data_IF_299115606472
#
_entry.id   IF_299115606472
#
_cell.length_a   1.000
_cell.length_b   1.000
_cell.length_c   1.000
_cell.angle_alpha   90.00
_cell.angle_beta   90.00
_cell.angle_gamma   90.00
#
_symmetry.space_group_name_H-M   'P 1'
#
loop_
_entity.id
_entity.type
_entity.pdbx_description
1 polymer ?
#
# COMPACT_ATOMS: atom_id res chain seq x y z
N UNK A 1 -28.29 -16.40 -6.66
CA UNK A 1 -26.88 -15.70 -6.24
C UNK A 1 -26.46 -16.13 -5.00
N UNK A 2 -25.74 -17.06 -5.03
CA UNK A 2 -24.70 -17.62 -3.79
C UNK A 2 -24.20 -16.82 -3.13
N UNK A 3 -23.93 -15.93 -1.80
CA UNK A 3 -23.33 -15.25 -1.21
C UNK A 3 -22.44 -15.89 -0.89
N UNK A 4 -21.01 -15.10 -1.10
CA UNK A 4 -19.67 -15.19 -1.06
C UNK A 4 -19.49 -15.38 0.01
N UNK A 5 -19.15 -16.07 0.81
CA UNK A 5 -18.33 -15.81 2.14
C UNK A 5 -17.79 -14.56 2.67
N UNK A 6 -18.01 -13.93 3.85
CA UNK A 6 -17.18 -12.44 3.76
C UNK A 6 -15.12 -12.97 4.46
N UNK A 7 -15.24 -14.18 4.47
CA UNK A 7 -13.38 -14.12 4.52
C UNK A 7 -12.87 -14.48 2.94
N UNK A 8 -13.86 -14.98 1.82
CA UNK A 8 -13.09 -15.27 0.32
C UNK A 8 -13.26 -13.93 -0.16
N UNK A 9 -14.35 -12.73 0.38
CA UNK A 9 -14.06 -11.30 -0.45
C UNK A 9 -12.52 -11.29 0.15
N UNK A 10 -11.66 -11.09 -0.87
CA UNK A 10 -10.11 -10.65 -0.87
C UNK A 10 -10.71 -9.48 -1.32
N UNK A 11 -10.47 -8.46 -0.18
CA UNK A 11 -10.72 -6.88 -0.37
C UNK A 11 -9.85 -6.73 -1.37
N UNK A 12 -10.15 -5.60 -1.87
CA UNK A 12 -9.78 -4.78 -3.30
C UNK A 12 -8.18 -4.82 -3.18
N UNK A 13 -7.41 -4.35 -1.79
CA UNK A 13 -6.28 -4.43 -1.20
C UNK A 13 -6.13 -5.76 -0.61
N UNK A 14 -4.35 -6.01 -1.35
CA UNK A 14 -3.85 -7.05 -0.99
C UNK A 14 -3.64 -7.35 0.43
N UNK A 15 -4.11 -8.48 1.33
CA UNK A 15 -3.81 -8.62 2.67
C UNK A 15 -2.01 -7.99 3.62
N UNK A 16 -1.12 -8.22 2.77
CA UNK A 16 0.39 -7.68 2.83
C UNK A 16 0.05 -6.32 3.11
N UNK A 17 -0.57 -5.18 2.25
CA UNK A 17 -0.79 -4.24 2.05
C UNK A 17 -1.42 -3.79 3.57
N UNK A 18 -2.59 -3.97 3.81
CA UNK A 18 -3.69 -4.21 4.79
C UNK A 18 -2.80 -4.25 5.94
N UNK A 19 -2.01 -5.43 6.44
CA UNK A 19 -1.17 -5.33 7.38
C UNK A 19 -0.48 -4.35 7.45
N UNK A 20 0.47 -4.34 6.48
CA UNK A 20 1.83 -2.79 6.43
C UNK A 20 1.01 -1.69 6.86
N UNK A 21 -0.23 -1.44 6.68
CA UNK A 21 -0.77 0.02 7.09
C UNK A 21 -1.11 -0.13 8.27
N UNK A 22 -1.97 -1.25 8.67
CA UNK A 22 -2.43 -1.24 9.90
C UNK A 22 -1.15 -1.47 11.18
N UNK A 23 -0.35 -2.14 10.96
CA UNK A 23 1.27 -1.50 12.00
C UNK A 23 1.54 -0.41 11.68
N UNK A 24 1.49 0.31 10.09
CA UNK A 24 2.00 1.53 9.84
C UNK A 24 1.25 2.62 11.07
N UNK A 25 -0.37 2.88 11.12
CA UNK A 25 -1.02 3.40 11.75
C UNK A 25 -0.86 3.20 13.16
N UNK A 26 -0.98 2.24 13.74
CA UNK A 26 -0.67 1.61 15.47
C UNK A 26 0.86 2.52 15.99
N UNK A 27 1.92 2.00 15.00
CA UNK A 27 3.41 2.74 14.94
C UNK A 27 3.07 4.12 15.26
N UNK A 28 2.35 5.00 14.24
CA UNK A 28 2.24 6.44 14.28
C UNK A 28 1.69 6.68 15.74
N UNK A 29 0.31 5.89 16.00
CA UNK A 29 -0.26 6.48 17.11
C UNK A 29 0.55 6.78 18.29
N UNK A 30 1.29 5.27 18.81
CA UNK A 30 1.94 5.25 19.95
C UNK A 30 3.69 6.20 19.48
N UNK A 31 4.17 6.03 18.33
CA UNK A 31 4.74 7.71 18.31
C UNK A 31 4.34 9.03 18.58
N UNK A 32 2.99 8.81 18.15
CA UNK A 32 2.48 10.40 18.91
C UNK A 32 2.40 10.46 20.14
N UNK A 33 1.54 9.60 20.83
CA UNK A 33 1.55 9.23 22.26
C UNK A 33 3.02 9.96 22.83
N UNK A 34 4.06 9.09 22.40
CA UNK A 34 5.38 8.82 22.84
C UNK A 34 5.85 10.18 22.82
N UNK A 35 5.90 11.13 22.06
CA UNK A 35 6.72 12.34 21.87
C UNK A 35 5.79 13.17 22.74
N UNK A 36 4.57 13.47 22.55
CA UNK A 36 3.74 14.17 24.11
C UNK A 36 4.09 13.44 25.14
N UNK A 37 4.56 12.94 25.65
CA UNK A 37 4.90 11.96 27.02
C UNK A 37 5.95 12.23 26.95
N UNK A 38 7.55 12.57 25.88
CA UNK A 38 8.94 12.77 26.12
C UNK A 38 8.54 14.54 26.75
N UNK A 39 7.86 15.34 25.84
CA UNK A 39 7.82 16.61 26.21
C UNK A 39 7.27 17.40 27.32
N UNK A 40 6.41 16.20 28.00
CA UNK A 40 5.73 16.34 29.13
C UNK A 40 7.01 16.03 29.83
N UNK A 41 7.54 15.01 30.15
CA UNK A 41 8.24 14.94 30.89
C UNK A 41 9.39 15.69 31.13
N UNK A 42 9.99 16.21 30.01
CA UNK A 42 11.04 17.31 29.72
C UNK A 42 10.58 18.57 30.71
N UNK A 43 9.80 19.30 30.41
CA UNK A 43 8.42 20.22 31.11
C UNK A 43 8.80 19.84 32.95
N UNK A 44 8.31 19.14 33.18
CA UNK A 44 8.09 18.94 34.61
C UNK A 44 9.84 17.94 35.08
N UNK A 45 10.66 18.61 34.48
CA UNK A 45 12.22 18.00 34.95
C UNK A 45 12.36 16.73 35.81
N UNK A 46 11.43 15.80 35.62
CA UNK A 46 11.72 14.56 36.34
C UNK A 46 12.90 13.52 35.78
N UNK A 47 13.88 14.05 34.87
CA UNK A 47 15.06 13.46 34.28
C UNK A 47 16.08 14.56 34.03
N UNK A 48 17.39 13.83 34.63
CA UNK A 48 18.25 14.62 34.66
C UNK A 48 18.73 15.48 33.06
N UNK A 49 18.11 16.66 32.30
CA UNK A 49 18.38 17.31 31.96
C UNK A 49 18.60 17.21 30.35
N UNK A 50 20.47 16.43 30.34
CA UNK A 50 20.85 16.34 29.08
C UNK A 50 19.93 14.68 28.60
N UNK A 51 19.86 14.37 29.47
CA UNK A 51 19.49 12.59 29.11
C UNK A 51 17.64 12.57 28.57
N UNK A 52 17.19 14.00 28.63
CA UNK A 52 15.40 14.17 28.65
C UNK A 52 15.80 14.84 27.25
N UNK A 53 16.49 15.54 26.73
CA UNK A 53 16.87 16.32 25.77
C UNK A 53 17.10 15.24 24.57
N UNK A 54 18.20 14.22 25.19
CA UNK A 54 18.60 13.28 23.81
C UNK A 54 17.53 12.44 23.73
N UNK A 55 16.65 12.27 24.32
CA UNK A 55 15.11 11.11 24.40
C UNK A 55 14.66 12.23 23.64
N UNK A 56 14.06 12.73 23.70
CA UNK A 56 13.05 13.73 22.90
C UNK A 56 13.64 14.37 21.24
N UNK A 57 14.31 14.01 20.83
CA UNK A 57 15.56 14.20 19.86
C UNK A 57 15.06 13.12 18.80
N UNK A 58 15.74 12.07 19.83
CA UNK A 58 15.04 10.25 19.32
C UNK A 58 14.25 10.00 18.58
N UNK A 59 13.19 10.45 19.26
CA UNK A 59 12.09 10.17 19.57
C UNK A 59 11.45 11.23 18.13
N UNK A 60 11.70 12.55 18.23
CA UNK A 60 11.29 13.22 16.83
C UNK A 60 12.03 12.73 15.48
N UNK A 61 12.78 12.11 15.55
CA UNK A 61 14.06 11.82 14.60
C UNK A 61 12.81 10.50 14.06
N UNK A 62 13.17 9.59 15.01
CA UNK A 62 11.83 8.13 14.88
C UNK A 62 10.72 8.62 14.14
N UNK A 63 9.93 9.48 14.85
CA UNK A 63 8.38 10.42 14.11
C UNK A 63 8.20 10.58 12.53
N UNK A 64 9.66 11.35 12.41
CA UNK A 64 9.22 12.27 11.10
C UNK A 64 10.29 11.12 10.23
N UNK A 65 10.79 9.49 10.49
CA UNK A 65 10.99 8.58 9.97
C UNK A 65 10.37 7.88 9.10
N UNK A 66 8.89 7.57 10.30
CA UNK A 66 7.48 6.93 10.33
C UNK A 66 6.86 7.79 8.92
N UNK A 67 7.12 9.23 9.27
CA UNK A 67 6.33 10.06 8.49
C UNK A 67 6.27 9.60 6.88
N UNK A 68 8.25 9.84 6.62
CA UNK A 68 8.57 9.32 5.13
C UNK A 68 8.10 7.88 4.86
N UNK A 69 8.07 6.72 5.98
CA UNK A 69 8.18 5.90 5.74
C UNK A 69 6.68 5.10 5.24
N UNK A 70 5.99 6.23 5.60
CA UNK A 70 3.86 6.21 5.23
C UNK A 70 3.81 7.06 3.58
N UNK A 71 4.68 7.71 3.77
CA UNK A 71 4.70 8.69 2.50
C UNK A 71 4.68 7.28 1.08
N UNK A 72 6.01 6.60 1.54
CA UNK A 72 6.55 5.66 0.47
C UNK A 72 5.66 4.63 0.50
N UNK A 73 4.72 3.73 1.71
CA UNK A 73 3.60 3.28 1.58
C UNK A 73 2.74 3.74 0.52
N UNK A 74 2.24 5.01 0.65
CA UNK A 74 1.07 5.34 -0.04
C UNK A 74 1.12 5.76 -1.72
N UNK A 75 2.84 5.82 -2.20
CA UNK A 75 3.53 5.73 -3.32
C UNK A 75 3.30 4.49 -3.91
N UNK A 76 3.74 3.59 -3.01
CA UNK A 76 3.67 1.72 -3.69
C UNK A 76 2.18 1.31 -3.89
N UNK A 77 0.97 2.21 -3.39
CA UNK A 77 -0.18 1.93 -3.27
C UNK A 77 -0.77 2.45 -3.87
N UNK A 78 -0.61 3.94 -4.45
CA UNK A 78 -1.64 4.18 -5.45
C UNK A 78 -0.97 4.32 -7.09
N UNK A 79 0.22 4.18 -6.98
CA UNK A 79 1.07 4.40 -8.56
C UNK A 79 0.68 3.17 -8.75
N UNK A 80 0.97 2.10 -9.10
CA UNK A 80 0.32 0.78 -9.56
C UNK A 80 -1.13 0.97 -9.43
N UNK A 81 -2.28 1.09 -9.00
CA UNK A 81 -3.23 1.13 -8.57
C UNK A 81 -4.00 2.47 -10.01
N UNK A 82 -3.20 3.53 -10.08
CA UNK A 82 -3.52 4.97 -11.21
C UNK A 82 -2.76 3.90 -12.52
N UNK A 83 -1.76 3.37 -12.61
CA UNK A 83 -1.34 2.48 -13.89
C UNK A 83 -2.24 1.74 -14.03
N UNK A 84 -3.19 0.71 -13.47
CA UNK A 84 -4.17 -0.43 -13.76
C UNK A 84 -5.11 0.39 -14.25
N UNK A 85 -5.62 1.41 -14.22
CA UNK A 85 -6.91 1.95 -14.62
C UNK A 85 -7.03 2.41 -15.38
N UNK A 86 -5.63 3.32 -15.82
CA UNK A 86 -5.55 3.91 -16.97
C UNK A 86 -4.82 2.89 -18.22
N UNK A 87 -4.54 1.39 -17.86
CA UNK A 87 -4.38 0.45 -18.85
C UNK A 87 -5.75 0.21 -18.69
N UNK A 88 -6.75 -0.33 -17.89
CA UNK A 88 -8.41 -1.00 -18.28
C UNK A 88 -8.69 0.07 -18.93
N UNK A 89 -8.93 1.41 -18.97
CA UNK A 89 -9.40 2.21 -20.11
C UNK A 89 -8.83 2.41 -21.55
N UNK A 90 -7.84 2.00 -21.25
CA UNK A 90 -7.01 1.48 -23.23
C UNK A 90 -7.79 0.10 -23.75
N UNK A 91 -7.86 -0.67 -22.74
CA UNK A 91 -8.10 -1.83 -23.70
C UNK A 91 -9.53 -2.41 -23.19
N UNK A 92 -10.31 -1.34 -22.45
CA UNK A 92 -11.61 -0.95 -23.14
C UNK A 92 -11.94 -0.10 -24.38
N UNK A 93 -10.70 0.62 -24.55
CA UNK A 93 -11.27 1.30 -25.72
C UNK A 93 -10.70 0.49 -27.01
N UNK A 94 -10.15 -0.40 -27.29
CA UNK A 94 -9.27 -1.23 -28.13
C UNK A 94 -8.09 -0.99 -28.44
N UNK A 95 -7.45 -0.09 -27.72
CA UNK A 95 -6.10 0.90 -28.09
C UNK A 95 -5.18 -0.18 -27.42
N UNK A 96 -4.59 -1.29 -26.92
CA UNK A 96 -3.75 -1.61 -26.39
C UNK A 96 -4.21 -3.66 -26.28
N UNK A 97 -3.55 -4.31 -26.62
CA UNK A 97 -3.68 -5.53 -26.06
C UNK A 97 -2.49 -6.44 -25.20
N UNK A 98 -1.43 -5.07 -24.54
CA UNK A 98 -0.33 -5.50 -24.14
C UNK A 98 -0.15 -5.82 -22.45
N UNK A 99 0.35 -6.52 -22.14
CA UNK A 99 0.51 -6.81 -20.71
C UNK A 99 1.07 -6.25 -19.98
N UNK A 100 0.11 -6.10 -18.53
CA UNK A 100 0.55 -4.99 -17.34
C UNK A 100 1.80 -5.51 -16.42
N UNK A 101 2.64 -4.84 -16.54
CA UNK A 101 3.60 -4.87 -15.51
C UNK A 101 3.84 -4.04 -14.64
N UNK A 102 3.94 -4.56 -13.07
CA UNK A 102 4.11 -3.96 -12.21
C UNK A 102 5.97 -3.92 -11.60
N UNK A 103 5.80 -2.91 -10.45
CA UNK A 103 7.54 -3.17 -10.06
C UNK A 103 7.20 -4.33 -8.88
N UNK A 104 8.75 -5.29 -9.15
CA UNK A 104 8.70 -5.90 -8.36
C UNK A 104 8.73 -5.65 -6.58
N UNK A 105 8.69 -4.59 -6.06
CA UNK A 105 8.41 -4.21 -5.02
C UNK A 105 6.89 -3.70 -4.76
N UNK A 106 6.35 -3.78 -5.45
CA UNK A 106 4.49 -3.00 -5.50
C UNK A 106 3.77 -4.05 -5.09
N UNK A 107 3.30 -4.00 -4.03
CA UNK A 107 2.71 -4.80 -3.17
C UNK A 107 0.93 -5.66 -4.22
N UNK A 108 0.93 -5.07 -5.69
CA UNK A 108 -0.47 -5.66 -6.44
C UNK A 108 0.68 -6.20 -7.59
N UNK A 109 1.40 -6.83 -7.10
CA UNK A 109 1.82 -8.07 -8.55
C UNK A 109 0.62 -8.83 -8.90
N UNK A 110 0.04 -9.58 -7.61
CA UNK A 110 -0.76 -10.64 -7.99
C UNK A 110 -1.78 -10.00 -8.69
N UNK A 111 -2.44 -9.25 -8.78
CA UNK A 111 -3.30 -7.88 -9.70
C UNK A 111 -3.12 -7.90 -11.03
N UNK A 112 -1.57 -7.24 -11.45
CA UNK A 112 -0.78 -7.63 -12.77
C UNK A 112 -1.23 -8.77 -13.11
N UNK A 113 -1.00 -9.87 -12.48
CA UNK A 113 -1.38 -11.14 -12.70
C UNK A 113 -2.62 -11.74 -13.24
N UNK A 114 -3.29 -11.45 -12.44
CA UNK A 114 -4.83 -11.81 -12.64
C UNK A 114 -5.50 -10.52 -13.75
N UNK A 115 -5.13 -9.88 -13.66
CA UNK A 115 -5.45 -8.76 -14.91
C UNK A 115 -4.93 -9.53 -16.74
N UNK A 116 -3.43 -9.72 -16.45
CA UNK A 116 -2.76 -10.18 -17.56
C UNK A 116 -3.50 -11.81 -17.89
N UNK A 117 -4.10 -12.64 -16.89
CA UNK A 117 -4.91 -13.65 -17.35
C UNK A 117 -6.24 -13.66 -17.60
N UNK A 118 -6.65 -12.48 -17.75
CA UNK A 118 -7.64 -12.26 -18.14
C UNK A 118 -7.97 -11.73 -19.77
N UNK A 119 -6.86 -11.09 -20.09
CA UNK A 119 -6.83 -10.46 -21.42
C UNK A 119 -6.14 -11.42 -22.46
N UNK A 120 -5.44 -12.24 -21.67
CA UNK A 120 -5.23 -13.68 -22.65
C UNK A 120 -5.99 -14.54 -23.08
N UNK A 121 -6.85 -14.84 -21.71
CA UNK A 121 -8.29 -15.48 -22.53
C UNK A 121 -9.49 -14.62 -23.55
N UNK A 122 -9.25 -13.13 -23.59
CA UNK A 122 -10.07 -12.19 -24.31
C UNK A 122 -9.19 -13.17 -25.98
N UNK A 123 -7.37 -12.59 -25.92
CA UNK A 123 -7.74 -12.74 -27.15
C UNK A 123 -7.31 -14.10 -27.87
N UNK A 124 -7.31 -15.52 -26.82
CA UNK A 124 -7.65 -16.86 -27.11
C UNK A 124 -8.87 -16.89 -27.95
N UNK A 125 -10.35 -16.59 -27.49
CA UNK A 125 -11.43 -15.83 -27.73
C UNK A 125 -11.50 -15.85 -28.88
N UNK A 126 -11.04 -14.58 -29.41
CA UNK A 126 -10.94 -14.06 -30.27
C UNK A 126 -10.73 -14.86 -31.74
N UNK A 127 -9.56 -15.49 -31.64
CA UNK A 127 -8.49 -16.41 -32.42
C UNK A 127 -9.16 -17.61 -32.88
N UNK A 128 -9.89 -18.28 -32.26
CA UNK A 128 -10.96 -19.53 -32.13
C UNK A 128 -12.23 -18.88 -32.87
N UNK A 129 -12.81 -17.67 -32.71
CA UNK A 129 -13.97 -16.90 -33.21
C UNK A 129 -13.63 -16.76 -34.80
N UNK A 130 -12.57 -16.51 -35.06
CA UNK A 130 -11.88 -15.95 -36.54
C UNK A 130 -11.19 -17.42 -37.43
N UNK A 131 -11.67 -18.27 -37.21
CA UNK A 131 -11.08 -19.99 -37.32
C UNK A 131 -12.20 -20.27 -38.01
N UNK A 132 -13.52 -20.43 -37.82
CA UNK A 132 -14.85 -21.07 -38.21
C UNK A 132 -15.80 -19.76 -39.19
#
# INVERSE_FOLDING_TARGET
>A
MEKVPFYKKKWFVGTKVQRDLVIYIICMCLLSQLLVISSDLTEENLIIEPYAQYFTVLIQITFYGCIIYGLRLTNCIAGPLSRLKIHMDEVAAGKTDSELHFRKSDYNLDLAESFNAVLRNRVHKNNEDSSS
#
